data_IF_912809652496
#
_entry.id   IF_912809652496
#
_cell.length_a   1.000
_cell.length_b   1.000
_cell.length_c   1.000
_cell.angle_alpha   90.00
_cell.angle_beta   90.00
_cell.angle_gamma   90.00
#
_symmetry.space_group_name_H-M   'P 1'
#
loop_
_entity.id
_entity.type
_entity.pdbx_description
1 polymer ?
#
# COMPACT_ATOMS: atom_id res chain seq x y z
N UNK A 1 19.66 5.70 -9.03
CA UNK A 1 19.02 6.79 -9.80
C UNK A 1 17.67 6.70 -10.32
N UNK A 2 17.09 6.05 -10.77
CA UNK A 2 15.84 5.70 -11.05
C UNK A 2 14.63 6.37 -9.81
N UNK A 3 14.61 6.02 -8.88
CA UNK A 3 14.04 6.22 -7.87
C UNK A 3 13.97 7.87 -7.17
N UNK A 4 15.17 8.41 -7.83
CA UNK A 4 15.26 9.99 -7.68
C UNK A 4 14.33 10.82 -8.81
N UNK A 5 14.56 10.40 -10.13
CA UNK A 5 14.19 10.79 -11.13
C UNK A 5 12.25 10.44 -10.96
N UNK A 6 11.69 9.41 -10.59
CA UNK A 6 10.14 9.09 -10.54
C UNK A 6 10.01 10.62 -9.07
N UNK A 7 10.64 10.44 -8.06
CA UNK A 7 10.06 11.64 -7.33
C UNK A 7 9.87 12.85 -7.79
N UNK A 8 10.77 12.77 -8.70
CA UNK A 8 10.89 14.95 -9.20
C UNK A 8 9.83 14.61 -10.60
N UNK A 9 8.98 13.18 -10.82
CA UNK A 9 7.88 13.55 -11.68
C UNK A 9 6.24 13.56 -11.15
N UNK A 10 6.47 12.83 -10.33
CA UNK A 10 5.14 13.42 -9.24
C UNK A 10 5.12 14.08 -8.49
N UNK A 11 6.37 14.89 -8.44
CA UNK A 11 6.30 16.13 -6.97
C UNK A 11 5.86 17.49 -8.18
N UNK A 12 5.98 17.35 -9.53
CA UNK A 12 4.99 18.32 -10.35
C UNK A 12 4.23 18.01 -11.12
N UNK A 13 3.26 16.69 -10.76
CA UNK A 13 1.69 16.35 -11.41
C UNK A 13 0.86 15.53 -10.63
N UNK A 14 0.41 16.42 -9.03
CA UNK A 14 -0.49 15.84 -8.25
C UNK A 14 -1.21 15.51 -8.93
N UNK A 15 -2.31 16.41 -10.21
CA UNK A 15 -3.42 15.69 -10.40
C UNK A 15 -3.26 14.06 -11.25
N UNK A 16 -2.54 13.91 -11.81
CA UNK A 16 -1.67 13.15 -12.47
C UNK A 16 -2.21 11.48 -11.70
N UNK A 17 -2.12 11.80 -10.60
CA UNK A 17 -2.89 10.38 -9.67
C UNK A 17 -3.93 10.27 -8.90
N UNK A 18 -4.48 8.95 -8.73
CA UNK A 18 -5.95 8.43 -8.20
C UNK A 18 -5.19 7.66 -7.06
N UNK A 19 -6.33 7.57 -6.18
CA UNK A 19 -6.46 6.19 -5.25
C UNK A 19 -7.20 5.33 -6.26
N UNK A 20 -6.44 3.86 -5.79
CA UNK A 20 -7.29 2.63 -6.18
C UNK A 20 -7.31 2.18 -5.44
N UNK A 21 -8.69 1.23 -4.93
CA UNK A 21 -8.43 0.21 -3.77
C UNK A 21 -8.58 -1.44 -4.70
N UNK A 22 -7.16 -1.96 -4.20
CA UNK A 22 -7.01 -3.08 -5.16
C UNK A 22 -7.99 -3.98 -4.24
N UNK A 23 -9.20 -5.10 -5.01
CA UNK A 23 -9.69 -6.11 -4.50
C UNK A 23 -8.60 -6.71 -4.18
N UNK A 24 -9.53 -7.67 -3.31
CA UNK A 24 -8.86 -8.76 -2.18
C UNK A 24 -8.27 -9.96 -3.00
N UNK A 25 -6.79 -10.36 -2.84
CA UNK A 25 -6.32 -11.28 -3.59
C UNK A 25 -5.57 -10.87 -4.90
N UNK A 26 -6.48 -9.73 -5.38
CA UNK A 26 -5.93 -9.35 -7.13
C UNK A 26 -4.03 -8.96 -7.19
N UNK A 27 -3.50 -9.55 -8.03
CA UNK A 27 -2.26 -9.57 -8.55
C UNK A 27 -1.97 -8.37 -8.96
N UNK A 28 -0.88 -7.29 -8.68
CA UNK A 28 0.06 -6.56 -9.19
C UNK A 28 -0.46 -6.44 -11.20
N UNK A 29 -0.26 -7.49 -11.98
CA UNK A 29 -0.48 -7.56 -13.46
C UNK A 29 -2.10 -7.72 -13.89
N UNK A 30 -2.45 -7.78 -12.54
CA UNK A 30 -4.35 -7.88 -12.88
C UNK A 30 -4.75 -6.70 -12.65
N UNK A 31 -4.11 -5.51 -11.54
CA UNK A 31 -4.53 -4.52 -11.52
C UNK A 31 -3.78 -3.75 -12.76
N UNK A 32 -3.37 -3.91 -13.34
CA UNK A 32 -2.43 -3.50 -14.38
C UNK A 32 -3.28 -3.42 -15.70
N UNK A 33 -3.97 -4.59 -15.91
CA UNK A 33 -4.79 -5.40 -17.00
C UNK A 33 -6.61 -4.50 -16.77
N UNK A 34 -6.54 -4.21 -15.42
CA UNK A 34 -7.79 -3.47 -15.23
C UNK A 34 -7.75 -1.89 -15.39
N UNK A 35 -6.00 -1.33 -15.26
CA UNK A 35 -6.47 0.19 -15.11
C UNK A 35 -5.70 0.64 -16.58
N UNK A 36 -5.14 0.21 -17.18
CA UNK A 36 -4.36 0.01 -18.66
C UNK A 36 -4.13 -0.81 -19.55
N UNK A 37 -5.30 -2.02 -19.39
CA UNK A 37 -5.43 -2.70 -20.80
C UNK A 37 -4.30 -3.43 -21.11
N UNK A 38 -3.20 -3.57 -20.04
CA UNK A 38 -2.15 -4.82 -20.64
C UNK A 38 -1.21 -4.82 -18.99
N UNK A 39 -1.04 -6.30 -18.53
CA UNK A 39 -0.20 -6.99 -17.57
C UNK A 39 1.25 -5.83 -17.51
N UNK A 40 1.59 -5.61 -18.63
CA UNK A 40 2.93 -4.88 -18.56
C UNK A 40 3.53 -3.72 -18.08
N UNK A 41 2.40 -3.04 -17.39
CA UNK A 41 2.28 -1.80 -16.57
C UNK A 41 2.40 -2.12 -14.87
N UNK A 42 2.51 -3.27 -14.55
CA UNK A 42 2.74 -3.51 -13.03
C UNK A 42 3.74 -2.88 -12.35
N UNK A 43 4.61 -3.13 -13.26
CA UNK A 43 6.04 -2.51 -12.70
C UNK A 43 5.64 -0.79 -12.08
N UNK A 44 4.75 0.15 -13.33
CA UNK A 44 4.43 1.32 -13.01
C UNK A 44 3.60 1.55 -11.57
N UNK A 45 3.05 0.85 -11.24
CA UNK A 45 1.88 0.92 -10.30
C UNK A 45 3.03 0.33 -8.72
N UNK A 46 4.20 -0.76 -8.48
CA UNK A 46 4.81 -0.92 -7.76
C UNK A 46 5.77 0.58 -7.37
N UNK A 47 6.20 0.53 -8.92
CA UNK A 47 7.42 2.55 -8.74
C UNK A 47 6.61 3.21 -7.95
N UNK A 48 5.20 3.49 -8.34
CA UNK A 48 5.18 4.29 -7.77
C UNK A 48 4.47 4.58 -6.33
N UNK A 49 4.12 3.43 -5.41
CA UNK A 49 4.01 3.12 -4.27
C UNK A 49 4.93 2.22 -3.30
N UNK A 50 6.55 3.06 -4.41
CA UNK A 50 7.56 2.58 -3.32
C UNK A 50 7.46 0.89 -3.13
N UNK A 51 6.72 0.47 -3.90
CA UNK A 51 6.96 -1.69 -3.93
C UNK A 51 8.26 -2.38 -4.21
N UNK A 52 9.46 -2.29 -3.53
CA UNK A 52 10.46 -3.36 -4.42
C UNK A 52 10.13 -4.74 -4.45
N UNK A 53 9.59 -5.20 -3.46
CA UNK A 53 9.17 -7.01 -3.59
C UNK A 53 7.43 -7.02 -3.78
N UNK A 54 7.20 -7.59 -4.39
CA UNK A 54 5.94 -7.47 -4.81
C UNK A 54 4.81 -8.98 -4.36
N UNK A 55 6.06 -9.97 -3.40
CA UNK A 55 5.39 -10.71 -2.90
C UNK A 55 5.00 -10.10 -1.17
N UNK A 56 5.71 -9.19 -0.62
CA UNK A 56 5.37 -8.98 0.68
C UNK A 56 5.05 -7.78 0.43
N UNK A 57 5.15 -6.87 -0.64
CA UNK A 57 4.78 -5.15 0.02
C UNK A 57 3.37 -5.07 -0.36
N UNK A 58 2.56 -6.29 -1.78
CA UNK A 58 1.56 -6.23 -1.93
C UNK A 58 0.38 -6.51 -1.18
N UNK A 59 -0.83 -6.17 -0.90
CA UNK A 59 -2.23 -6.55 -0.20
C UNK A 59 -2.41 -8.11 -0.38
N UNK A 60 -1.85 -8.66 0.61
CA UNK A 60 -2.55 -10.25 0.74
C UNK A 60 -4.33 -9.84 0.22
N UNK A 61 -4.62 -11.50 -0.30
CA UNK A 61 -6.09 -11.71 -0.24
C UNK A 61 -6.54 -12.65 1.53
N UNK A 62 -7.62 -12.53 1.64
CA UNK A 62 -8.49 -12.68 3.05
C UNK A 62 -7.37 -14.27 3.36
N UNK A 63 -7.80 -15.02 2.26
CA UNK A 63 -7.19 -16.68 2.67
C UNK A 63 -6.28 -16.57 3.22
N UNK A 64 -5.05 -15.64 2.42
CA UNK A 64 -3.98 -15.65 2.81
C UNK A 64 -3.32 -14.93 3.61
N UNK A 65 -4.27 -13.82 4.27
CA UNK A 65 -3.34 -12.80 5.73
C UNK A 65 -4.34 -13.74 6.64
N UNK A 66 -5.21 -14.31 6.19
CA UNK A 66 -5.17 -15.29 7.33
C UNK A 66 -3.99 -16.55 7.82
N UNK A 67 -3.85 -17.41 6.65
CA UNK A 67 -2.37 -17.82 7.08
C UNK A 67 -1.09 -17.46 7.62
N UNK A 68 -0.93 -15.80 7.14
CA UNK A 68 0.08 -15.17 7.49
C UNK A 68 -0.61 -14.78 8.83
N UNK A 69 -1.20 -14.30 9.45
CA UNK A 69 -1.68 -14.01 10.91
C UNK A 69 -0.99 -15.29 11.99
N UNK A 70 -1.68 -16.24 11.32
CA UNK A 70 -1.56 -18.15 12.40
C UNK A 70 -0.38 -18.30 12.01
N UNK A 71 0.15 -18.16 10.87
CA UNK A 71 2.29 -18.59 11.24
C UNK A 71 2.91 -17.69 11.59
N UNK A 72 2.71 -16.43 11.85
CA UNK A 72 3.39 -15.04 12.56
C UNK A 72 3.16 -15.39 14.36
N UNK A 73 1.52 -15.68 14.12
CA UNK A 73 1.37 -15.30 15.57
C UNK A 73 0.90 -17.00 16.45
N UNK A 74 1.29 -17.42 17.48
CA UNK A 74 0.55 -18.69 18.26
C UNK A 74 -0.54 -18.68 18.33
N UNK A 75 -1.06 -17.20 18.62
CA UNK A 75 -2.41 -17.00 19.09
C UNK A 75 -3.02 -15.45 18.16
N UNK A 76 -3.33 -15.82 17.44
CA UNK A 76 -4.14 -14.56 16.47
C UNK A 76 -5.23 -13.93 17.13
N UNK A 77 -5.75 -14.42 18.24
CA UNK A 77 -7.16 -13.83 18.84
C UNK A 77 -6.48 -12.92 20.20
N UNK A 78 -4.90 -13.16 20.53
CA UNK A 78 -4.20 -12.57 21.61
C UNK A 78 -4.29 -10.40 21.26
N UNK A 79 -4.25 -10.10 22.47
CA UNK A 79 -4.12 -8.91 22.53
C UNK A 79 -2.67 -8.15 21.87
N UNK A 80 -2.45 -7.60 20.65
CA UNK A 80 -1.40 -7.34 20.38
C UNK A 80 -0.92 -5.57 21.09
N UNK A 81 -1.95 -4.93 21.08
CA UNK A 81 -1.72 -3.84 21.87
C UNK A 81 -2.87 -2.96 22.07
N UNK A 82 -2.81 -1.91 23.12
CA UNK A 82 -3.73 -0.87 23.45
C UNK A 82 -3.96 0.30 22.62
N UNK A 83 -4.96 0.59 21.99
CA UNK A 83 -4.99 1.97 21.49
C UNK A 83 -6.51 2.97 22.12
N UNK A 84 -6.86 4.13 22.22
CA UNK A 84 -7.44 5.30 22.26
C UNK A 84 -7.28 6.06 21.30
N UNK A 85 -8.61 7.13 20.42
CA UNK A 85 -8.77 7.94 20.19
C UNK A 85 -7.48 9.43 20.48
N UNK A 86 -6.83 10.21 19.96
CA UNK A 86 -6.15 10.96 20.24
C UNK A 86 -7.19 12.10 20.46
N UNK A 87 -6.89 12.63 21.73
CA UNK A 87 -7.52 13.91 22.47
C UNK A 87 -7.20 15.16 22.41
N UNK A 88 -6.01 15.22 21.52
CA UNK A 88 -6.15 16.73 21.17
C UNK A 88 -5.81 16.51 19.19
N UNK A 89 -6.02 17.25 18.98
CA UNK A 89 -6.21 17.30 16.95
C UNK A 89 -6.89 16.86 16.34
N UNK A 90 -6.31 15.39 15.28
CA UNK A 90 -7.46 14.94 14.93
C UNK A 90 -8.03 13.53 15.24
N UNK A 91 -9.31 14.06 16.18
CA UNK A 91 -9.36 12.54 17.06
C UNK A 91 -9.86 11.52 16.57
N UNK A 92 -9.84 11.08 15.13
CA UNK A 92 -9.73 9.74 14.43
C UNK A 92 -8.39 9.10 14.43
N UNK A 93 -7.54 10.12 14.50
CA UNK A 93 -6.10 8.74 14.59
C UNK A 93 -6.04 8.14 16.17
N UNK A 94 -5.93 6.76 16.00
CA UNK A 94 -5.67 6.13 17.02
C UNK A 94 -4.10 6.55 17.57
N UNK A 95 -3.58 6.39 19.03
CA UNK A 95 -2.44 5.91 19.54
C UNK A 95 -2.50 5.10 20.52
N UNK A 96 -1.53 4.16 20.53
CA UNK A 96 -0.95 3.05 21.38
C UNK A 96 -0.62 3.50 22.42
N UNK A 97 -1.31 2.85 23.33
CA UNK A 97 -1.08 3.26 24.67
C UNK A 97 -1.16 2.14 25.58
N UNK A 98 -0.87 1.98 27.23
CA UNK A 98 -1.02 1.18 27.95
C UNK A 98 -2.13 0.41 28.24
N UNK A 99 -2.25 -0.46 28.73
CA UNK A 99 -3.71 -1.29 29.01
C UNK A 99 -4.71 -0.46 30.02
N UNK A 100 -3.38 0.18 31.04
CA UNK A 100 -4.00 0.46 32.37
C UNK A 100 -4.97 1.89 32.23
N UNK A 101 -5.09 2.39 30.83
CA UNK A 101 -5.28 4.31 30.50
C UNK A 101 -7.08 3.71 30.04
N UNK A 102 -7.64 4.74 30.72
CA UNK A 102 -9.20 4.83 30.82
C UNK A 102 -9.53 4.77 29.44
N UNK A 103 -10.79 3.48 28.95
CA UNK A 103 -10.90 3.90 27.41
C UNK A 103 -9.97 3.14 26.83
N UNK A 104 -9.24 2.36 27.14
CA UNK A 104 -8.25 2.14 25.94
C UNK A 104 -8.84 0.99 25.24
N UNK A 105 -9.03 0.41 24.32
CA UNK A 105 -9.45 -0.75 23.94
C UNK A 105 -8.23 -1.31 23.04
N UNK A 106 -8.19 -2.66 23.31
CA UNK A 106 -7.24 -3.91 22.98
C UNK A 106 -7.61 -4.31 21.32
N UNK A 107 -6.79 -4.29 20.37
CA UNK A 107 -6.56 -4.58 19.29
C UNK A 107 -5.77 -6.09 19.16
N UNK A 108 -6.72 -7.25 18.14
CA UNK A 108 -5.49 -8.13 18.28
C UNK A 108 -4.88 -8.33 17.04
N UNK A 109 -3.72 -9.68 17.06
CA UNK A 109 -3.15 -9.72 16.32
C UNK A 109 -3.60 -10.09 14.87
N UNK A 110 -4.50 -10.50 14.87
CA UNK A 110 -5.45 -10.74 13.50
C UNK A 110 -5.99 -9.37 12.91
N UNK A 111 -6.43 -8.13 14.04
CA UNK A 111 -6.87 -6.92 14.09
C UNK A 111 -5.74 -6.22 13.35
N UNK A 112 -4.64 -6.49 13.75
CA UNK A 112 -3.79 -5.21 13.45
C UNK A 112 -3.37 -5.47 12.21
N UNK A 113 -2.96 -6.88 11.77
CA UNK A 113 -2.31 -7.17 10.85
C UNK A 113 -3.56 -6.78 9.52
N UNK A 114 -5.23 -7.25 9.54
CA UNK A 114 -5.59 -6.62 8.93
C UNK A 114 -5.97 -5.36 8.30
N UNK A 115 -5.79 -4.38 9.52
CA UNK A 115 -6.07 -2.88 9.57
C UNK A 115 -4.26 -2.38 8.22
N UNK A 116 -3.11 -3.13 8.86
CA UNK A 116 -2.07 -3.05 7.58
C UNK A 116 -2.26 -3.08 6.36
N UNK A 117 -2.66 -4.48 5.83
CA UNK A 117 -3.32 -5.08 5.32
C UNK A 117 -3.88 -4.11 4.26
N UNK A 118 -5.22 -3.67 4.72
CA UNK A 118 -6.38 -2.52 4.24
C UNK A 118 -5.74 -1.16 3.89
N UNK A 119 -4.48 -0.46 4.53
CA UNK A 119 -3.98 0.49 4.49
C UNK A 119 -2.57 -0.24 2.95
N UNK A 120 -2.33 -1.17 2.62
CA UNK A 120 -2.03 -1.87 1.31
C UNK A 120 -2.75 -1.96 0.26
N UNK A 121 -3.88 -2.06 0.18
CA UNK A 121 -5.11 -2.09 -0.50
C UNK A 121 -5.49 -0.61 -0.94
N UNK A 122 -4.72 0.03 -0.44
CA UNK A 122 -5.25 1.26 -1.21
C UNK A 122 -3.81 2.14 -1.87
N UNK A 123 -3.59 1.74 -2.90
CA UNK A 123 -2.75 2.26 -3.83
C UNK A 123 -2.87 3.39 -4.34
N UNK A 124 -1.29 4.25 -4.75
CA UNK A 124 -1.75 5.06 -5.54
C UNK A 124 -1.52 4.78 -6.91
N UNK A 125 -1.71 5.37 -7.45
CA UNK A 125 -2.07 4.94 -9.43
C UNK A 125 -1.97 5.98 -10.11
N UNK A 126 -1.62 6.01 -11.16
CA UNK A 126 -1.24 6.80 -12.41
C UNK A 126 -2.60 6.98 -13.21
N UNK A 127 -2.97 7.84 -13.62
CA UNK A 127 -4.27 8.14 -14.38
C UNK A 127 -3.58 7.42 -15.98
N UNK A 128 -4.29 6.58 -16.61
CA UNK A 128 -4.49 6.15 -18.37
C UNK A 128 -4.16 7.29 -18.79
N UNK A 129 -4.40 8.51 -19.02
CA UNK A 129 -3.85 9.11 -20.23
C UNK A 129 -3.06 9.92 -19.67
N UNK A 130 -2.24 9.86 -18.49
CA UNK A 130 -0.40 9.80 -18.01
C UNK A 130 0.68 8.80 -18.32
N UNK A 131 -0.07 7.53 -18.58
CA UNK A 131 0.98 6.26 -18.69
C UNK A 131 1.83 6.80 -19.60
N UNK A 132 1.34 6.96 -21.14
CA UNK A 132 2.41 7.04 -22.26
C UNK A 132 3.27 7.86 -22.22
N UNK A 133 2.85 9.32 -21.62
CA UNK A 133 4.24 10.07 -21.16
C UNK A 133 4.97 9.53 -20.58
N UNK A 134 4.20 9.14 -19.20
CA UNK A 134 5.55 8.73 -18.05
C UNK A 134 5.92 7.64 -19.06
N UNK A 135 5.97 6.40 -19.56
CA UNK A 135 7.18 5.14 -19.89
C UNK A 135 8.15 6.00 -20.66
N UNK A 136 6.93 6.77 -21.99
CA UNK A 136 8.86 7.49 -22.62
C UNK A 136 9.42 8.21 -21.96
N UNK A 137 9.15 9.37 -20.77
CA UNK A 137 9.86 10.09 -19.67
C UNK A 137 10.73 9.03 -19.23
N UNK A 138 10.27 8.13 -18.71
CA UNK A 138 10.98 6.81 -17.96
C UNK A 138 12.18 6.36 -18.80
N UNK A 139 12.15 5.69 -19.95
CA UNK A 139 12.94 5.20 -21.18
C UNK A 139 13.83 6.14 -21.27
N UNK A 140 13.62 7.22 -21.54
CA UNK A 140 14.59 8.02 -21.98
C UNK A 140 15.54 8.33 -20.61
N UNK A 141 14.87 8.48 -19.57
CA UNK A 141 15.73 8.96 -18.22
C UNK A 141 16.91 7.55 -18.20
N UNK A 142 16.04 6.13 -18.63
CA UNK A 142 17.05 4.94 -18.34
C UNK A 142 18.10 4.79 -19.12
N UNK A 143 17.78 5.38 -20.34
CA UNK A 143 18.95 5.21 -21.55
C UNK A 143 19.97 6.41 -21.43
N UNK A 144 19.44 7.29 -20.87
CA UNK A 144 20.56 8.52 -20.44
C UNK A 144 22.01 8.19 -19.78
N UNK A 145 21.09 6.65 -19.12
CA UNK A 145 22.33 6.69 -17.78
C UNK A 145 23.09 5.25 -18.12
N UNK A 146 23.32 4.82 -19.32
CA UNK A 146 23.87 3.66 -19.30
C UNK A 146 25.14 3.99 -20.79
#
# INVERSE_FOLDING_TARGET
MTRVAVKKWVRNRAAAFTVYGVPSGATPDQVAFFLYNDTDYHWVILIFNEILDSYYGWPLGTQDLERFVTSKYTDPTAIHHYEIPQTSGNTRKKIKVMSTVVGAVGITNYEYEAALNQQKMQIRVLKPEFLNQFVREYNDLVREKE
#
